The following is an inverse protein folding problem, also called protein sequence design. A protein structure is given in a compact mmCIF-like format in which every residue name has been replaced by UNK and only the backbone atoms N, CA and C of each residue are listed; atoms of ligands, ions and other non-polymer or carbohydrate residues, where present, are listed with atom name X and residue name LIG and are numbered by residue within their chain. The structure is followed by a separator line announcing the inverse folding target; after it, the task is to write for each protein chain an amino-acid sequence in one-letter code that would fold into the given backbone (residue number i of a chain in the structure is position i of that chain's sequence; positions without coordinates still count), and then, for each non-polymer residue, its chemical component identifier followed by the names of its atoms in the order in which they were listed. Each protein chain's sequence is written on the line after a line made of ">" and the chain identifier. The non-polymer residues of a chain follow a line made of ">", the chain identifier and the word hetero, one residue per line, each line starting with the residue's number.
data_IF_352227969267
#
_entry.id   IF_352227969267
#
_cell.length_a   1.000
_cell.length_b   1.000
_cell.length_c   1.000
_cell.angle_alpha   90.00
_cell.angle_beta   90.00
_cell.angle_gamma   90.00
#
_symmetry.space_group_name_H-M   'P 1'
#
loop_
_entity.id
_entity.type
_entity.pdbx_description
1 polymer ?
#
# COMPACT_ATOMS: atom_id res chain seq x y z
N UNK A 1 -17.95 5.23 8.50
CA UNK A 1 -16.91 4.53 8.40
C UNK A 1 -16.93 3.20 7.17
N UNK A 2 -16.17 3.17 6.45
CA UNK A 2 -16.64 2.14 6.01
C UNK A 2 -15.71 0.36 6.51
N UNK A 3 -16.36 -0.61 6.52
CA UNK A 3 -15.54 -1.48 7.50
C UNK A 3 -14.53 -1.97 6.37
N UNK A 4 -13.33 -2.45 6.91
CA UNK A 4 -12.06 -3.07 5.70
C UNK A 4 -12.42 -4.50 5.80
N UNK A 5 -12.27 -5.16 4.62
CA UNK A 5 -12.77 -6.28 4.47
C UNK A 5 -10.93 -6.98 5.12
N UNK A 6 -11.12 -8.31 5.47
CA UNK A 6 -10.00 -8.96 6.41
C UNK A 6 -9.86 -10.02 5.30
N UNK A 7 -8.96 -10.57 4.12
CA UNK A 7 -8.61 -11.43 3.80
C UNK A 7 -7.55 -12.23 3.91
N UNK A 8 -7.21 -13.58 3.91
CA UNK A 8 -6.26 -14.40 4.55
C UNK A 8 -6.09 -15.28 3.04
N UNK A 9 -4.75 -15.43 3.05
CA UNK A 9 -3.97 -16.50 2.32
C UNK A 9 -3.48 -17.30 2.89
N UNK A 10 -3.30 -18.61 2.65
CA UNK A 10 -2.50 -19.64 3.62
C UNK A 10 -1.33 -19.35 2.45
N UNK A 11 -0.82 -19.39 1.07
CA UNK A 11 0.42 -19.35 0.68
C UNK A 11 0.27 -17.96 -0.24
N UNK A 12 1.55 -18.08 -1.14
CA UNK A 12 1.60 -16.47 -2.16
C UNK A 12 2.14 -16.91 -3.03
N UNK A 13 2.22 -18.54 -2.89
CA UNK A 13 3.19 -19.34 -4.01
C UNK A 13 2.10 -18.95 -5.95
N UNK A 14 0.94 -18.51 -5.79
CA UNK A 14 0.07 -18.63 -6.85
C UNK A 14 0.03 -17.17 -7.11
N UNK A 15 0.44 -16.28 -6.55
CA UNK A 15 0.46 -15.17 -6.78
C UNK A 15 0.39 -14.44 -7.92
N UNK A 16 -0.13 -13.54 -8.84
CA UNK A 16 0.30 -13.54 -10.15
C UNK A 16 1.65 -11.89 -10.14
N UNK A 17 2.73 -12.36 -11.18
CA UNK A 17 3.41 -11.78 -11.31
C UNK A 17 2.28 -9.77 -11.74
N UNK A 18 3.07 -9.09 -11.22
CA UNK A 18 2.58 -7.93 -11.31
C UNK A 18 2.59 -6.91 -12.45
N UNK A 19 1.40 -6.92 -13.09
CA UNK A 19 1.43 -6.11 -14.33
C UNK A 19 0.39 -5.16 -14.99
N UNK A 20 1.49 -4.13 -14.22
CA UNK A 20 0.53 -2.46 -14.46
C UNK A 20 0.20 -1.91 -15.83
N UNK A 21 -0.78 -0.95 -15.90
CA UNK A 21 -1.07 -0.87 -17.53
C UNK A 21 -0.07 0.16 -18.08
N UNK A 22 0.40 0.30 -18.76
CA UNK A 22 1.26 1.36 -19.49
C UNK A 22 1.27 2.36 -19.18
N UNK A 23 2.01 3.25 -18.27
CA UNK A 23 2.15 4.65 -18.25
C UNK A 23 2.03 4.35 -16.43
N UNK A 24 2.37 3.41 -16.09
CA UNK A 24 2.28 3.39 -14.61
C UNK A 24 3.96 2.51 -14.11
N UNK A 25 4.13 2.52 -12.61
CA UNK A 25 5.41 1.99 -12.48
C UNK A 25 5.25 1.84 -10.92
N UNK A 26 6.19 0.85 -10.27
CA UNK A 26 6.00 0.61 -8.94
C UNK A 26 6.73 0.87 -8.63
N UNK A 27 7.19 1.61 -7.08
CA UNK A 27 8.35 1.85 -6.70
C UNK A 27 7.99 1.94 -5.25
N UNK A 28 9.16 1.04 -4.23
CA UNK A 28 8.89 1.51 -2.53
C UNK A 28 9.39 2.82 -2.20
N UNK A 29 8.73 2.64 -0.92
CA UNK A 29 8.99 4.20 0.01
C UNK A 29 10.54 4.72 0.38
N UNK A 30 10.41 6.05 -0.30
CA UNK A 30 12.17 6.50 0.12
C UNK A 30 11.90 7.40 1.25
N UNK A 31 12.65 7.99 2.08
CA UNK A 31 12.88 8.63 3.75
C UNK A 31 12.38 9.60 3.06
N UNK A 32 11.15 10.58 3.49
CA UNK A 32 10.34 11.75 3.28
C UNK A 32 8.95 11.71 2.28
N UNK A 33 8.44 10.11 2.29
CA UNK A 33 7.41 9.94 1.56
C UNK A 33 5.98 10.09 2.27
N UNK A 34 6.31 10.41 3.63
CA UNK A 34 5.26 10.54 4.49
C UNK A 34 4.05 11.47 3.86
N UNK A 35 4.40 12.87 3.49
CA UNK A 35 3.60 13.59 2.92
C UNK A 35 3.07 13.22 1.84
N UNK A 36 3.91 12.43 0.57
CA UNK A 36 3.07 11.70 -0.34
C UNK A 36 2.76 10.64 0.18
N UNK A 37 2.32 9.84 1.26
CA UNK A 37 1.62 8.97 1.56
C UNK A 37 0.05 9.53 1.88
N UNK A 38 0.14 10.51 2.78
CA UNK A 38 -0.90 11.42 3.40
C UNK A 38 -1.66 12.06 2.37
N UNK A 39 -0.92 12.42 1.23
CA UNK A 39 -1.73 12.92 0.24
C UNK A 39 -2.71 11.86 -0.83
N UNK A 40 -2.07 10.57 -0.92
CA UNK A 40 -2.98 9.88 -1.43
C UNK A 40 -3.85 9.44 -0.77
N UNK A 41 -4.02 8.90 0.51
CA UNK A 41 -5.12 8.70 1.37
C UNK A 41 -5.98 9.81 1.67
N UNK A 42 -5.37 10.99 2.14
CA UNK A 42 -6.43 11.98 1.71
C UNK A 42 -7.40 12.42 0.08
N UNK A 43 -6.64 11.97 -0.42
CA UNK A 43 -7.40 12.37 -1.72
C UNK A 43 -8.36 11.35 -2.08
N UNK A 44 -8.26 9.55 -1.49
CA UNK A 44 -9.13 8.09 -1.60
C UNK A 44 -10.08 9.01 -0.58
N UNK A 45 -10.23 9.20 0.58
CA UNK A 45 -11.45 9.56 1.17
C UNK A 45 -12.22 9.01 2.14
N UNK A 46 -11.08 7.26 1.98
CA UNK A 46 -12.13 5.61 2.55
C UNK A 46 -11.43 5.74 3.79
N UNK A 47 -9.62 6.64 4.13
CA UNK A 47 -9.24 5.75 5.40
C UNK A 47 -9.23 7.16 5.95
N UNK A 48 -9.67 7.74 6.06
CA UNK A 48 -9.95 8.99 7.20
C UNK A 48 -8.55 10.34 6.72
N UNK A 49 -8.06 11.58 7.33
CA UNK A 49 -7.19 12.37 6.75
C UNK A 49 -6.19 12.03 7.78
N UNK A 50 -5.07 12.70 7.36
CA UNK A 50 -3.88 11.97 7.93
C UNK A 50 -2.59 13.31 7.44
N UNK A 51 -2.10 13.97 8.33
CA UNK A 51 -0.90 14.57 8.24
C UNK A 51 0.55 14.13 7.91
N UNK A 52 1.40 14.44 8.01
CA UNK A 52 2.87 14.00 7.55
C UNK A 52 3.19 13.29 9.26
N UNK A 53 2.77 13.95 10.34
CA UNK A 53 3.43 13.89 11.38
C UNK A 53 2.43 12.11 11.78
N UNK A 54 1.19 12.55 11.75
CA UNK A 54 0.31 11.23 11.86
C UNK A 54 1.15 10.05 11.44
N UNK A 55 1.35 10.18 9.84
CA UNK A 55 1.62 8.98 9.20
C UNK A 55 3.41 8.27 10.05
N UNK A 56 4.00 9.46 10.71
CA UNK A 56 5.10 8.83 11.24
C UNK A 56 4.47 8.14 12.22
N UNK A 57 3.68 8.48 13.12
CA UNK A 57 3.05 7.86 14.43
C UNK A 57 2.45 6.64 14.19
N UNK A 58 1.31 6.31 13.50
CA UNK A 58 0.78 5.72 13.12
C UNK A 58 1.31 4.14 11.71
N UNK A 59 1.92 4.98 11.35
CA UNK A 59 2.87 3.76 10.01
C UNK A 59 4.45 3.63 9.98
N UNK A 60 5.20 4.64 9.71
CA UNK A 60 6.38 4.93 9.47
C UNK A 60 6.91 4.82 10.80
N UNK A 61 6.86 5.32 11.64
CA UNK A 61 7.69 5.22 13.23
C UNK A 61 7.18 3.91 13.34
N UNK A 62 6.24 3.29 13.39
CA UNK A 62 5.86 1.82 13.86
C UNK A 62 6.65 0.74 13.95
N UNK A 63 7.16 -0.07 14.94
CA UNK A 63 8.09 -1.27 14.96
C UNK A 63 8.09 -2.10 13.75
N UNK A 64 6.13 -2.58 13.07
CA UNK A 64 5.98 -3.38 12.05
C UNK A 64 6.24 -2.98 10.97
N UNK A 65 7.02 -1.39 10.82
CA UNK A 65 6.84 -0.71 9.12
C UNK A 65 8.54 -1.57 8.86
N UNK A 66 8.12 -1.66 7.18
CA UNK A 66 9.64 -1.57 6.76
C UNK A 66 9.70 -0.97 5.94
N UNK A 67 10.49 -0.51 5.44
CA UNK A 67 10.40 0.71 4.06
C UNK A 67 10.05 0.12 2.56
N UNK A 68 10.78 -1.36 2.50
CA UNK A 68 10.40 -2.33 1.11
C UNK A 68 9.35 -2.73 0.81
N UNK A 69 8.47 -2.52 2.22
CA UNK A 69 7.44 -3.60 2.24
C UNK A 69 5.88 -2.00 1.82
N UNK A 70 6.29 -0.86 1.82
CA UNK A 70 5.20 0.61 1.51
C UNK A 70 5.66 0.93 0.00
N UNK A 71 4.47 0.17 -0.77
CA UNK A 71 4.61 0.47 -2.25
C UNK A 71 3.81 1.66 -2.27
N UNK A 72 4.32 2.18 -3.91
CA UNK A 72 3.69 2.93 -4.46
C UNK A 72 3.44 2.85 -6.13
N UNK A 73 2.78 3.04 -6.17
CA UNK A 73 2.34 3.37 -7.87
C UNK A 73 2.29 4.92 -8.36
N UNK A 74 3.13 4.80 -9.08
CA UNK A 74 3.33 6.30 -9.70
C UNK A 74 2.76 6.03 -11.45
N UNK A 75 3.08 7.45 -11.70
CA UNK A 75 3.17 7.26 -13.41
C UNK A 75 4.15 8.07 -14.25
N UNK A 76 4.29 7.84 -15.58
CA UNK A 76 5.65 8.21 -16.00
C UNK A 76 6.25 10.06 -15.64
N UNK A 77 5.07 9.92 -14.64
CA UNK A 77 5.65 11.65 -14.91
C UNK A 77 6.03 11.24 -13.29
N UNK A 78 6.22 10.43 -12.64
CA UNK A 78 6.74 10.52 -10.86
C UNK A 78 5.83 10.35 -10.11
N UNK A 79 4.43 11.05 -10.20
CA UNK A 79 3.25 11.44 -9.94
C UNK A 79 2.49 9.90 -8.76
N UNK A 80 3.07 9.77 -7.63
CA UNK A 80 2.29 8.48 -6.80
C UNK A 80 0.62 9.16 -6.81
N UNK A 81 -0.02 7.67 -7.31
CA UNK A 81 -1.15 7.78 -7.05
C UNK A 81 -2.04 6.28 -6.79
N UNK A 82 -1.09 5.62 -6.45
CA UNK A 82 -1.66 4.72 -5.25
C UNK A 82 -0.81 3.92 -4.47
N UNK A 83 -1.03 2.99 -3.44
CA UNK A 83 -0.62 2.70 -2.22
C UNK A 83 -0.90 1.37 -1.63
N UNK A 84 0.23 0.61 -0.71
CA UNK A 84 -0.67 -0.34 -0.18
C UNK A 84 1.10 -0.47 0.55
N UNK A 85 0.86 -1.22 1.67
CA UNK A 85 1.40 -1.44 2.40
C UNK A 85 2.16 -2.90 3.30
N UNK A 86 3.15 -3.44 3.12
CA UNK A 86 2.97 -4.86 3.77
C UNK A 86 3.60 -4.96 5.42
N UNK A 87 2.15 -5.24 6.01
CA UNK A 87 2.79 -5.25 7.15
C UNK A 87 2.85 -6.15 8.10
N UNK A 88 3.71 -6.56 8.97
CA UNK A 88 3.95 -8.16 9.59
C UNK A 88 2.86 -7.83 10.92
N UNK A 89 2.78 -8.88 11.23
CA UNK A 89 1.72 -9.36 12.33
C UNK A 89 0.32 -8.69 12.00
N UNK A 90 -0.47 -9.40 12.60
CA UNK A 90 -1.60 -9.35 12.54
C UNK A 90 -2.61 -8.78 13.84
N UNK A 91 -3.52 -8.41 14.32
CA UNK A 91 -4.27 -8.24 15.52
C UNK A 91 -4.13 -9.75 16.47
N UNK A 92 -4.60 -10.95 15.37
CA UNK A 92 -4.33 -12.37 16.16
C UNK A 92 -3.07 -13.43 15.63
N UNK A 93 -2.52 -13.04 14.96
CA UNK A 93 -1.25 -13.47 14.40
C UNK A 93 -0.06 -12.89 14.12
N UNK A 94 0.94 -12.53 15.08
CA UNK A 94 2.03 -11.51 14.63
C UNK A 94 2.58 -12.28 14.00
N UNK A 95 2.55 -13.64 13.03
CA UNK A 95 3.34 -14.34 12.10
C UNK A 95 3.19 -14.29 11.12
N UNK A 96 1.54 -13.62 10.77
CA UNK A 96 0.68 -13.78 9.48
C UNK A 96 1.39 -11.56 9.08
N UNK A 97 1.20 -11.74 7.72
CA UNK A 97 1.13 -10.45 7.00
C UNK A 97 0.21 -9.70 7.02
N UNK A 98 -0.35 -8.97 6.73
CA UNK A 98 -1.48 -8.33 6.07
C UNK A 98 -1.13 -7.22 4.77
N UNK A 99 -1.98 -6.82 3.98
CA UNK A 99 -1.81 -5.70 3.46
C UNK A 99 -2.77 -4.60 3.90
N UNK A 100 -2.23 -3.79 4.33
CA UNK A 100 -2.49 -2.44 4.87
C UNK A 100 -2.85 -1.24 4.02
N UNK A 101 -3.80 -0.52 4.26
CA UNK A 101 -4.07 0.89 3.82
C UNK A 101 -3.94 0.98 2.30
N UNK A 102 -4.57 0.05 1.50
CA UNK A 102 -4.77 0.03 0.51
C UNK A 102 -5.45 1.28 -0.21
N UNK A 103 -5.11 2.49 -1.05
CA UNK A 103 -5.36 3.55 -1.72
C UNK A 103 -5.05 3.90 -3.04
N UNK A 104 -6.23 4.30 -3.74
CA UNK A 104 -5.80 4.55 -5.52
C UNK A 104 -6.59 6.37 -5.55
N UNK A 105 -6.07 6.95 -5.92
CA UNK A 105 -6.59 8.46 -5.76
C UNK A 105 -7.81 8.86 -6.51
N UNK A 106 -8.83 9.26 -6.99
CA UNK A 106 -9.93 8.94 -7.61
C UNK A 106 -9.38 9.36 -9.03
N UNK A 107 -8.81 9.38 -9.41
CA UNK A 107 -8.42 10.01 -10.96
C UNK A 107 -7.79 8.97 -11.71
N UNK A 108 -7.52 8.02 -10.76
CA UNK A 108 -6.67 6.47 -11.20
C UNK A 108 -7.21 5.83 -10.92
N UNK A 109 -8.73 5.75 -10.25
CA UNK A 109 -9.41 4.39 -9.98
C UNK A 109 -10.45 3.94 -11.69
N UNK A 110 -10.40 2.88 -11.25
CA UNK A 110 -11.26 1.42 -12.37
C UNK A 110 -9.67 0.77 -13.01
N UNK A 111 -8.60 1.19 -12.94
CA UNK A 111 -7.38 0.66 -13.80
C UNK A 111 -6.89 -0.49 -13.54
N UNK A 112 -7.50 -1.23 -12.38
CA UNK A 112 -6.98 -2.18 -11.39
C UNK A 112 -5.88 -1.95 -10.49
N UNK A 113 -5.12 -0.19 -10.25
CA UNK A 113 -4.14 -0.55 -9.66
C UNK A 113 -4.28 -1.07 -8.32
N UNK A 114 -5.55 -1.21 -7.96
CA UNK A 114 -5.19 -1.54 -6.27
C UNK A 114 -5.00 -3.11 -6.66
N UNK A 115 -5.69 -3.43 -7.51
CA UNK A 115 -5.74 -5.30 -7.93
C UNK A 115 -4.17 -5.41 -7.67
N UNK A 116 -2.96 -4.68 -8.70
CA UNK A 116 -1.79 -4.52 -8.88
C UNK A 116 -0.50 -4.43 -7.78
N UNK A 117 -1.53 -3.28 -7.06
CA UNK A 117 -0.30 -2.43 -5.91
C UNK A 117 -0.18 -3.80 -4.68
N UNK A 118 -1.61 -4.48 -4.50
CA UNK A 118 -1.93 -5.62 -3.47
C UNK A 118 -0.81 -6.90 -4.15
N UNK A 119 -0.69 -7.34 -5.11
CA UNK A 119 -0.38 -8.31 -5.71
C UNK A 119 1.08 -8.13 -5.10
N UNK A 120 1.37 -7.12 -5.37
CA UNK A 120 2.75 -6.56 -5.40
C UNK A 120 3.39 -6.55 -3.92
N UNK A 121 2.28 -6.11 -3.19
CA UNK A 121 2.65 -6.40 -1.26
C UNK A 121 2.84 -7.95 -1.07
N UNK A 122 1.94 -8.87 -1.50
CA UNK A 122 2.11 -10.26 -1.39
C UNK A 122 3.07 -10.50 -2.14
N UNK A 123 3.75 -10.30 -2.86
CA UNK A 123 5.82 -10.96 -3.40
C UNK A 123 6.45 -10.92 -2.58
N UNK A 124 6.23 -9.09 -1.52
CA UNK A 124 7.17 -9.18 -0.63
C UNK A 124 7.18 -10.00 0.08
N UNK A 125 5.61 -9.91 0.74
CA UNK A 125 5.56 -11.42 1.85
C UNK A 125 6.62 -12.70 1.11
N UNK A 126 6.72 -12.85 -0.01
CA UNK A 126 6.77 -14.66 -0.22
C UNK A 126 8.59 -13.98 -0.25
N UNK A 127 9.03 -13.45 -0.27
CA UNK A 127 10.63 -13.11 -0.70
C UNK A 127 10.99 -12.32 0.65
#
# INVERSE_FOLDING_TARGET
>A
MADQLKMRRRSNADVPEVALPSGYRLRHYVQGDEGVWADIINRAGALGEYTEEKVVDTLTGQPRFHPEGLLFVTTDADEPVATACAWLGTHDDWRAGSVHMVAVVPEHQGKRLSYWVCAAVLHVFRD
#
